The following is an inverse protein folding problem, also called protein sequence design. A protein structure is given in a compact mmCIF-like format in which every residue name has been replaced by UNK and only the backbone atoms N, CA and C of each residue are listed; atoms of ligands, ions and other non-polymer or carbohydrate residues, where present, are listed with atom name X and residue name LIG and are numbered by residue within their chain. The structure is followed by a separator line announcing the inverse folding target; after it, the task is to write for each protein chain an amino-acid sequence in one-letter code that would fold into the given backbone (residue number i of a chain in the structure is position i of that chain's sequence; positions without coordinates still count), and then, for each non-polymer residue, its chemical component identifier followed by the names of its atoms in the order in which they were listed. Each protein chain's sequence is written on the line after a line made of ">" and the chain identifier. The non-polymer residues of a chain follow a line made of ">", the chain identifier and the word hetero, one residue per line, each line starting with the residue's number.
data_IF_618012969141
#
_entry.id   IF_618012969141
#
_cell.length_a   1.000
_cell.length_b   1.000
_cell.length_c   1.000
_cell.angle_alpha   90.00
_cell.angle_beta   90.00
_cell.angle_gamma   90.00
#
_symmetry.space_group_name_H-M   'P 1'
#
loop_
_entity.id
_entity.type
_entity.pdbx_description
1 polymer ?
#
# COMPACT_ATOMS: atom_id res chain seq x y z
N UNK A 1 -7.04 -6.77 -60.92
CA UNK A 1 -8.18 -7.85 -60.50
C UNK A 1 -7.12 -8.69 -59.74
N UNK A 2 -6.84 -9.01 -58.69
CA UNK A 2 -6.69 -10.58 -58.06
C UNK A 2 -7.57 -11.06 -56.96
N UNK A 3 -8.12 -11.74 -56.77
CA UNK A 3 -9.30 -12.46 -56.13
C UNK A 3 -8.32 -13.02 -55.16
N UNK A 4 -8.94 -12.97 -53.90
CA UNK A 4 -8.68 -13.31 -52.71
C UNK A 4 -9.12 -14.64 -52.57
N UNK A 5 -8.80 -15.58 -51.80
CA UNK A 5 -9.90 -16.78 -51.90
C UNK A 5 -10.53 -16.75 -50.02
N UNK A 6 -11.63 -17.61 -49.92
CA UNK A 6 -12.53 -17.19 -49.08
C UNK A 6 -11.61 -18.81 -47.99
N UNK A 7 -11.49 -18.38 -46.93
CA UNK A 7 -11.36 -19.41 -45.36
C UNK A 7 -12.72 -20.28 -45.08
N UNK A 8 -12.95 -21.32 -45.08
CA UNK A 8 -13.96 -21.91 -44.29
C UNK A 8 -14.55 -21.61 -43.34
N UNK A 9 -15.68 -21.39 -42.78
CA UNK A 9 -16.61 -21.10 -41.49
C UNK A 9 -16.59 -22.76 -40.72
N UNK A 10 -16.02 -22.57 -39.39
CA UNK A 10 -15.90 -23.40 -38.42
C UNK A 10 -17.38 -23.12 -37.43
N UNK A 11 -18.37 -24.88 -37.58
CA UNK A 11 -19.14 -24.92 -37.12
C UNK A 11 -19.39 -24.65 -35.76
N UNK A 12 -20.55 -24.19 -34.77
CA UNK A 12 -20.53 -24.08 -33.39
C UNK A 12 -21.46 -25.12 -32.51
N UNK A 13 -20.75 -25.74 -32.10
CA UNK A 13 -21.03 -27.33 -31.36
C UNK A 13 -22.21 -26.41 -30.27
N UNK A 14 -23.68 -27.11 -30.24
CA UNK A 14 -24.68 -26.71 -29.07
C UNK A 14 -23.95 -27.67 -28.03
N UNK A 15 -23.79 -27.04 -27.00
CA UNK A 15 -24.14 -27.50 -25.44
C UNK A 15 -25.02 -27.00 -24.63
N UNK A 16 -25.70 -28.23 -24.56
CA UNK A 16 -27.36 -28.64 -23.90
C UNK A 16 -27.55 -28.30 -22.90
N UNK A 17 -28.80 -27.47 -22.20
CA UNK A 17 -28.98 -27.27 -20.77
C UNK A 17 -29.30 -28.58 -20.21
N UNK A 18 -28.47 -28.35 -19.20
CA UNK A 18 -28.67 -29.52 -17.97
C UNK A 18 -29.31 -28.66 -16.55
N UNK A 19 -30.90 -29.48 -16.76
CA UNK A 19 -32.32 -28.45 -15.56
C UNK A 19 -31.89 -29.19 -14.35
N UNK A 20 -31.35 -28.51 -13.45
CA UNK A 20 -31.50 -28.37 -12.38
C UNK A 20 -32.65 -28.53 -11.53
N UNK A 21 -33.04 -29.54 -10.91
CA UNK A 21 -34.69 -29.42 -10.25
C UNK A 21 -33.81 -29.27 -8.89
N UNK A 22 -35.34 -28.08 -8.20
CA UNK A 22 -35.01 -27.54 -7.04
C UNK A 22 -35.57 -28.57 -5.73
N UNK A 23 -34.72 -29.17 -5.13
CA UNK A 23 -35.12 -29.69 -3.35
C UNK A 23 -35.22 -28.63 -2.38
N UNK A 24 -35.69 -29.35 -1.52
CA UNK A 24 -36.98 -28.80 -0.30
C UNK A 24 -35.69 -28.10 0.65
N UNK A 25 -35.39 -27.49 1.10
CA UNK A 25 -34.39 -26.95 2.25
C UNK A 25 -35.87 -27.98 3.80
N UNK A 26 -34.76 -29.04 4.22
CA UNK A 26 -34.47 -29.41 5.73
C UNK A 26 -34.51 -28.42 6.62
N UNK A 27 -35.55 -28.19 8.31
CA UNK A 27 -35.19 -27.38 9.24
C UNK A 27 -34.08 -27.53 9.82
N UNK A 28 -33.15 -26.07 10.92
CA UNK A 28 -32.29 -26.56 11.29
C UNK A 28 -32.69 -26.91 12.69
N UNK A 29 -32.60 -28.41 13.63
CA UNK A 29 -32.67 -28.20 15.03
C UNK A 29 -31.55 -27.89 15.63
N UNK A 30 -31.13 -27.12 16.40
CA UNK A 30 -29.96 -27.16 17.59
C UNK A 30 -29.64 -27.87 18.33
N UNK A 31 -28.44 -28.33 17.74
CA UNK A 31 -28.12 -29.43 18.66
C UNK A 31 -26.85 -28.92 19.19
N UNK A 32 -26.42 -28.21 20.13
CA UNK A 32 -24.84 -27.79 20.40
C UNK A 32 -24.36 -29.17 20.37
N UNK A 33 -22.72 -28.61 19.52
CA UNK A 33 -21.53 -29.79 19.18
C UNK A 33 -20.19 -28.38 19.55
N UNK A 34 -19.20 -28.71 20.26
CA UNK A 34 -17.91 -27.83 20.04
C UNK A 34 -17.55 -27.88 18.30
N UNK A 35 -17.14 -26.74 18.01
CA UNK A 35 -16.28 -26.45 16.54
C UNK A 35 -15.47 -27.23 16.39
N UNK A 36 -15.79 -27.86 15.70
CA UNK A 36 -14.00 -28.86 15.17
C UNK A 36 -12.65 -28.23 15.28
N UNK A 37 -11.67 -28.63 15.59
CA UNK A 37 -10.69 -28.42 15.32
C UNK A 37 -10.44 -27.70 14.21
N UNK A 38 -9.41 -26.46 13.95
CA UNK A 38 -9.44 -26.70 12.18
C UNK A 38 -8.63 -27.33 11.66
N UNK A 39 -8.87 -27.60 10.48
CA UNK A 39 -8.65 -28.40 9.68
C UNK A 39 -7.30 -27.68 9.06
N UNK A 40 -6.34 -28.66 9.27
CA UNK A 40 -4.79 -28.06 8.73
C UNK A 40 -4.74 -27.97 7.22
N UNK A 41 -5.09 -26.53 6.73
CA UNK A 41 -5.29 -26.16 5.10
C UNK A 41 -3.81 -26.23 4.65
N UNK A 42 -2.91 -26.85 5.35
CA UNK A 42 -1.41 -26.40 4.78
C UNK A 42 -0.87 -27.33 3.74
N UNK A 43 -1.71 -27.90 2.41
CA UNK A 43 -1.34 -28.32 1.48
C UNK A 43 -1.97 -27.43 0.15
N UNK A 44 -1.75 -26.65 0.03
CA UNK A 44 -2.82 -25.69 -1.48
C UNK A 44 -1.83 -24.73 -1.89
N UNK A 45 -1.46 -25.22 -3.81
CA UNK A 45 -0.56 -24.41 -3.99
C UNK A 45 -0.53 -23.06 -3.95
N UNK A 46 -1.61 -22.56 -3.20
CA UNK A 46 -1.62 -21.10 -2.86
C UNK A 46 -1.04 -20.72 -1.93
N UNK A 47 -0.44 -21.41 -0.89
CA UNK A 47 0.41 -21.41 -0.22
C UNK A 47 2.12 -21.17 -0.37
N UNK A 48 2.08 -21.84 -1.52
CA UNK A 48 3.78 -21.73 -1.97
C UNK A 48 3.41 -20.59 -2.38
N UNK A 49 2.53 -19.80 -3.82
CA UNK A 49 2.74 -18.54 -4.39
C UNK A 49 3.01 -17.31 -3.47
N UNK A 50 1.59 -17.02 -1.50
CA UNK A 50 2.02 -16.37 -1.02
C UNK A 50 2.61 -16.30 -0.32
N UNK A 51 3.75 -17.28 -0.15
CA UNK A 51 5.15 -17.32 0.64
C UNK A 51 6.33 -16.81 -0.14
N UNK A 52 5.91 -16.97 -1.85
CA UNK A 52 7.08 -16.54 -2.62
C UNK A 52 6.78 -15.48 -2.87
N UNK A 53 5.30 -14.97 -2.93
CA UNK A 53 4.84 -13.38 -3.47
C UNK A 53 5.55 -12.80 -2.10
N UNK A 54 5.57 -13.22 -0.86
CA UNK A 54 5.90 -12.74 0.75
C UNK A 54 7.17 -12.23 0.19
N UNK A 55 8.13 -13.01 0.41
CA UNK A 55 9.70 -12.89 -0.30
C UNK A 55 9.85 -12.06 -1.17
N UNK A 56 9.10 -12.02 -2.29
CA UNK A 56 9.41 -10.42 -3.35
C UNK A 56 8.52 -9.29 -2.69
N UNK A 57 7.87 -9.20 -1.93
CA UNK A 57 7.43 -7.83 -1.67
C UNK A 57 8.26 -7.64 -0.47
N UNK A 58 9.34 -8.04 0.67
CA UNK A 58 9.75 -8.05 1.52
C UNK A 58 11.26 -7.73 0.99
N UNK A 59 12.06 -8.74 -0.14
CA UNK A 59 13.21 -8.54 0.10
C UNK A 59 13.38 -8.64 -1.56
N UNK A 60 12.57 -8.53 -2.74
CA UNK A 60 12.83 -8.46 -3.99
C UNK A 60 12.88 -6.86 -4.55
N UNK A 61 13.98 -6.17 -4.99
CA UNK A 61 14.89 -4.88 -5.63
C UNK A 61 14.16 -5.05 -7.03
N UNK A 62 14.10 -6.33 -7.80
CA UNK A 62 13.35 -5.99 -9.31
C UNK A 62 14.58 -5.39 -9.75
N UNK A 63 15.45 -5.44 -9.58
CA UNK A 63 16.56 -4.80 -10.08
C UNK A 63 16.99 -3.27 -10.10
N UNK A 64 16.19 -2.54 -9.13
CA UNK A 64 16.09 -1.26 -8.92
C UNK A 64 17.87 -0.26 -8.55
N UNK A 65 18.37 -1.18 -8.10
CA UNK A 65 19.83 -0.98 -7.62
C UNK A 65 20.20 0.13 -9.10
N UNK A 66 19.95 -0.09 -10.34
CA UNK A 66 20.18 0.69 -11.39
C UNK A 66 19.69 2.20 -10.99
N UNK A 67 18.71 2.52 -10.48
CA UNK A 67 17.88 3.76 -9.85
C UNK A 67 19.06 4.18 -8.73
N UNK A 68 18.64 3.43 -7.61
CA UNK A 68 19.08 3.71 -6.16
C UNK A 68 20.87 3.90 -6.07
N UNK A 69 21.39 3.18 -6.79
CA UNK A 69 22.75 2.74 -6.41
C UNK A 69 23.22 3.54 -7.71
N UNK A 70 22.89 3.71 -9.10
CA UNK A 70 23.59 4.17 -10.35
C UNK A 70 23.20 5.41 -10.58
N UNK A 71 22.03 5.87 -10.66
CA UNK A 71 21.83 7.29 -11.07
C UNK A 71 21.74 7.99 -9.38
N UNK A 72 21.30 7.70 -8.50
CA UNK A 72 20.91 8.60 -7.38
C UNK A 72 22.46 8.46 -6.13
N UNK A 73 22.76 7.41 -6.37
CA UNK A 73 24.12 7.54 -5.81
C UNK A 73 23.68 7.02 -4.51
N UNK A 74 22.81 6.36 -3.98
CA UNK A 74 22.57 5.95 -2.18
C UNK A 74 23.23 6.26 -1.43
N UNK A 75 23.48 4.95 -1.83
CA UNK A 75 24.96 3.49 -0.88
C UNK A 75 26.20 4.97 -0.67
N UNK A 76 26.50 5.94 -1.34
CA UNK A 76 27.05 6.86 -0.46
C UNK A 76 26.73 7.50 0.94
N UNK A 77 25.92 8.27 0.60
CA UNK A 77 25.34 8.93 1.99
C UNK A 77 24.63 7.66 3.03
N UNK A 78 24.16 6.78 2.34
CA UNK A 78 23.33 5.70 3.50
C UNK A 78 24.95 5.43 4.29
N UNK A 79 25.60 5.08 3.47
CA UNK A 79 26.88 4.38 4.28
C UNK A 79 27.57 5.10 5.60
N UNK A 80 27.05 6.35 5.43
CA UNK A 80 27.94 7.31 6.29
C UNK A 80 26.56 7.76 7.60
N UNK A 81 25.24 7.12 7.29
CA UNK A 81 23.90 7.36 7.74
C UNK A 81 24.17 6.14 9.79
N UNK A 82 23.85 6.97 10.40
CA UNK A 82 23.92 6.03 11.80
C UNK A 82 22.65 5.64 12.04
N UNK A 83 22.39 4.41 12.63
CA UNK A 83 21.24 4.15 13.16
C UNK A 83 19.71 4.90 13.51
N UNK A 84 20.05 5.96 14.26
CA UNK A 84 19.40 6.95 14.87
C UNK A 84 18.95 7.78 14.02
N UNK A 85 19.95 8.28 13.16
CA UNK A 85 19.44 9.51 11.50
C UNK A 85 18.38 8.55 10.62
N UNK A 86 18.34 7.41 10.50
CA UNK A 86 18.15 6.13 9.79
C UNK A 86 16.40 5.86 10.29
N UNK A 87 16.16 6.17 11.58
CA UNK A 87 14.91 5.57 12.61
C UNK A 87 13.93 7.29 12.21
N UNK A 88 15.06 8.31 12.49
CA UNK A 88 14.55 9.62 12.45
C UNK A 88 14.07 10.47 11.02
N UNK A 89 14.66 9.34 10.17
CA UNK A 89 13.55 9.55 8.53
C UNK A 89 12.62 8.61 8.41
N UNK A 90 12.09 7.63 9.69
CA UNK A 90 11.31 6.78 9.72
C UNK A 90 11.31 5.25 9.18
N UNK A 91 12.72 5.17 8.49
CA UNK A 91 13.33 3.48 8.35
C UNK A 91 12.76 2.50 9.79
N UNK A 92 12.64 1.32 9.76
CA UNK A 92 12.13 0.57 10.42
C UNK A 92 13.20 -0.36 10.62
N UNK A 93 13.43 -1.42 11.77
CA UNK A 93 14.11 -2.19 12.11
C UNK A 93 13.13 -3.48 12.27
N UNK A 94 13.50 -4.78 11.99
CA UNK A 94 12.62 -6.02 11.90
C UNK A 94 13.46 -6.61 13.26
N UNK A 95 13.26 -7.12 14.23
CA UNK A 95 13.63 -7.55 15.29
C UNK A 95 13.27 -8.90 15.14
N UNK A 96 12.49 -9.85 14.23
CA UNK A 96 13.09 -11.06 13.88
C UNK A 96 14.24 -11.64 12.76
N UNK A 97 15.09 -10.25 12.36
CA UNK A 97 16.12 -10.53 11.27
C UNK A 97 17.42 -10.85 11.99
N UNK A 98 17.12 -10.36 13.50
CA UNK A 98 18.45 -10.18 13.93
C UNK A 98 19.14 -10.97 14.61
N UNK A 99 20.37 -11.78 14.99
CA UNK A 99 20.31 -12.62 15.94
C UNK A 99 19.85 -11.92 17.55
N UNK A 100 19.67 -13.44 18.21
CA UNK A 100 19.07 -13.56 19.55
C UNK A 100 20.12 -12.61 20.69
N UNK A 101 21.43 -12.77 20.26
CA UNK A 101 22.47 -11.35 21.50
C UNK A 101 22.45 -10.13 21.01
N UNK A 102 22.47 -10.10 19.82
CA UNK A 102 21.77 -8.45 18.91
C UNK A 102 20.53 -8.10 19.88
N UNK A 103 19.83 -9.07 19.82
CA UNK A 103 18.45 -8.51 20.40
C UNK A 103 18.60 -7.73 21.89
N UNK A 104 19.04 -9.09 22.67
CA UNK A 104 19.18 -9.00 24.04
C UNK A 104 19.92 -7.27 24.00
N UNK A 105 21.26 -7.50 23.41
CA UNK A 105 22.34 -6.19 23.56
C UNK A 105 21.29 -4.84 22.97
N UNK A 106 20.40 -4.69 21.72
CA UNK A 106 19.62 -3.32 22.41
C UNK A 106 18.85 -3.20 22.89
N UNK A 107 18.03 -4.73 24.34
CA UNK A 107 16.97 -4.01 25.10
C UNK A 107 17.95 -3.86 26.33
N UNK A 108 19.52 -3.71 26.42
CA UNK A 108 20.05 -3.56 27.36
C UNK A 108 21.08 -2.26 27.07
N UNK A 109 20.47 -1.77 26.00
CA UNK A 109 21.43 0.14 25.47
C UNK A 109 22.31 -0.41 25.04
N UNK A 110 23.04 -1.64 25.23
CA UNK A 110 24.70 -1.42 24.96
C UNK A 110 25.13 -1.12 23.20
N UNK A 111 23.58 -1.31 22.35
CA UNK A 111 24.30 -1.19 21.28
C UNK A 111 24.66 0.66 20.59
N UNK A 112 25.12 1.09 20.41
CA UNK A 112 25.49 2.43 19.80
C UNK A 112 24.52 2.71 18.61
N UNK A 113 23.64 3.56 18.40
CA UNK A 113 23.28 4.09 17.89
C UNK A 113 23.48 5.08 16.64
N UNK A 114 24.57 5.57 17.46
CA UNK A 114 25.06 6.60 16.74
C UNK A 114 26.44 6.12 15.89
N UNK A 115 26.38 4.62 15.78
CA UNK A 115 27.43 4.55 15.19
C UNK A 115 27.03 4.23 13.64
N UNK A 116 27.36 4.67 12.48
CA UNK A 116 27.48 4.48 11.32
C UNK A 116 27.55 2.48 10.94
N UNK A 117 28.62 2.29 11.28
CA UNK A 117 29.05 0.77 11.23
C UNK A 117 27.82 -0.35 11.52
N UNK A 118 26.87 -0.01 13.10
CA UNK A 118 25.25 -0.71 13.01
C UNK A 118 25.29 -0.56 11.92
N UNK A 119 24.25 0.63 11.10
CA UNK A 119 23.88 0.31 10.08
C UNK A 119 24.21 -0.49 9.06
N UNK A 120 25.20 -0.85 9.02
CA UNK A 120 26.01 -1.42 7.56
C UNK A 120 25.51 -3.38 8.04
N UNK A 121 26.08 -3.16 9.63
CA UNK A 121 25.63 -4.44 10.15
C UNK A 121 24.11 -4.72 10.03
N UNK A 122 23.17 -3.88 10.16
CA UNK A 122 21.78 -4.16 10.39
C UNK A 122 21.46 -4.55 8.68
N UNK A 123 21.89 -3.25 7.84
CA UNK A 123 21.51 -4.13 6.44
C UNK A 123 22.31 -5.75 6.08
N UNK A 124 23.40 -5.63 6.40
CA UNK A 124 23.71 -7.01 5.96
C UNK A 124 23.11 -8.45 6.23
N UNK A 125 22.21 -8.23 7.67
CA UNK A 125 21.41 -9.28 8.74
C UNK A 125 20.18 -8.86 7.96
N UNK A 126 19.46 -7.82 6.61
CA UNK A 126 18.20 -7.41 5.93
C UNK A 126 17.60 -7.12 7.28
N UNK A 127 17.88 -6.45 7.65
CA UNK A 127 16.98 -5.97 9.05
C UNK A 127 16.35 -4.75 8.94
N UNK A 128 16.92 -4.05 8.25
CA UNK A 128 16.09 -2.42 7.90
C UNK A 128 15.04 -2.81 6.75
N UNK A 129 13.56 -2.48 7.11
CA UNK A 129 12.63 -3.15 6.52
C UNK A 129 12.62 -2.15 5.22
N UNK A 130 12.31 -2.67 4.23
CA UNK A 130 12.42 -2.58 2.97
C UNK A 130 13.33 -1.80 2.09
N UNK A 131 14.94 -1.85 2.66
CA UNK A 131 16.41 -1.55 2.20
C UNK A 131 17.18 -3.15 2.42
N UNK A 132 17.72 -2.91 0.54
CA UNK A 132 18.96 -3.80 0.60
C UNK A 132 19.66 -3.38 0.60
N UNK A 133 20.93 -3.72 1.33
CA UNK A 133 21.98 -3.34 1.26
C UNK A 133 23.07 -4.36 0.84
N UNK A 134 24.20 -4.30 -0.04
CA UNK A 134 25.23 -4.95 -0.58
C UNK A 134 26.44 -4.76 0.09
N UNK A 135 27.12 -5.31 1.59
CA UNK A 135 27.85 -4.98 2.22
C UNK A 135 28.92 -5.69 2.02
N UNK A 136 30.09 -5.63 1.68
CA UNK A 136 31.36 -6.31 1.06
C UNK A 136 32.13 -6.52 2.48
N UNK A 137 32.81 -7.54 2.67
CA UNK A 137 33.78 -8.16 3.80
C UNK A 137 34.66 -6.75 4.61
N UNK A 138 34.57 -6.33 4.11
CA UNK A 138 35.56 -5.25 4.36
C UNK A 138 34.73 -4.04 4.70
N UNK A 139 33.49 -4.16 4.83
CA UNK A 139 32.76 -2.98 5.20
C UNK A 139 31.85 -2.14 4.58
N UNK A 140 32.53 -2.01 3.22
CA UNK A 140 32.27 -1.78 2.16
C UNK A 140 30.65 -1.62 1.72
N UNK A 141 29.98 -0.63 1.37
CA UNK A 141 28.10 -0.99 0.77
C UNK A 141 28.50 -0.24 -0.86
N UNK A 142 28.19 -1.03 -1.14
CA UNK A 142 28.52 -0.91 -2.82
C UNK A 142 27.32 -0.75 -3.87
N UNK A 143 26.25 -1.38 -3.00
CA UNK A 143 25.04 -1.09 -3.40
C UNK A 143 23.91 -1.20 -2.67
N UNK A 144 22.70 -0.19 -3.19
CA UNK A 144 21.28 -0.20 -2.08
C UNK A 144 20.19 -0.48 -3.48
N UNK A 145 19.37 -0.69 -2.89
CA UNK A 145 18.26 -1.46 -3.67
C UNK A 145 16.65 -1.07 -2.16
N UNK A 146 15.62 -0.52 -3.34
CA UNK A 146 14.65 -0.86 -2.18
C UNK A 146 13.25 -1.76 -2.32
N UNK A 147 12.63 -2.13 -1.35
CA UNK A 147 11.74 -2.79 -1.79
C UNK A 147 10.03 -2.72 -1.47
N UNK A 148 9.00 -2.96 -1.89
CA UNK A 148 7.79 -2.91 -1.46
C UNK A 148 7.47 -2.90 0.17
N UNK A 149 8.08 -3.56 1.02
CA UNK A 149 8.13 -3.51 2.57
C UNK A 149 8.74 -2.22 3.06
N UNK A 150 9.43 -1.31 2.44
CA UNK A 150 9.97 0.38 2.71
C UNK A 150 8.49 1.04 2.63
N UNK A 151 7.75 1.56 1.85
CA UNK A 151 6.36 2.15 2.23
C UNK A 151 5.67 1.39 2.69
N UNK A 152 5.15 -0.11 2.84
CA UNK A 152 3.96 -1.29 3.21
C UNK A 152 4.38 -1.65 4.38
N UNK A 153 5.12 -1.61 5.26
CA UNK A 153 5.02 -2.12 5.94
C UNK A 153 6.24 -1.42 7.34
N UNK A 154 5.53 -1.79 8.72
CA UNK A 154 6.30 -0.75 9.99
C UNK A 154 6.16 -2.58 10.83
N UNK A 155 6.86 -1.77 11.94
CA UNK A 155 6.80 -2.59 13.08
C UNK A 155 5.91 -2.46 14.44
N UNK A 156 5.97 -3.45 15.66
CA UNK A 156 4.87 -2.86 16.62
C UNK A 156 5.88 -2.32 17.87
N UNK A 157 6.48 -1.19 17.33
CA UNK A 157 7.70 -0.65 17.98
C UNK A 157 7.98 -2.26 19.86
N UNK A 158 7.77 -3.21 20.02
CA UNK A 158 8.10 -3.92 20.96
C UNK A 158 9.18 -3.82 21.52
N UNK A 159 10.66 -3.11 21.12
CA UNK A 159 11.46 -3.15 21.62
C UNK A 159 12.05 -1.58 21.53
N UNK A 160 11.52 -0.70 20.57
CA UNK A 160 11.97 0.63 21.58
C UNK A 160 11.38 1.29 19.16
N UNK A 161 10.96 2.54 19.38
CA UNK A 161 10.71 3.27 18.46
C UNK A 161 10.98 3.42 17.16
N UNK A 162 10.60 2.39 16.12
CA UNK A 162 10.98 2.06 15.39
C UNK A 162 11.65 0.57 14.82
N UNK A 163 11.57 -0.04 15.86
CA UNK A 163 12.30 -1.43 16.54
C UNK A 163 11.56 -2.25 16.81
N UNK A 164 11.13 -3.37 16.03
CA UNK A 164 10.00 -4.67 16.64
C UNK A 164 9.85 -5.38 15.67
N UNK A 165 8.87 -6.11 15.84
CA UNK A 165 8.49 -7.38 15.08
C UNK A 165 7.64 -6.82 13.54
N UNK A 166 7.84 -7.15 12.55
CA UNK A 166 7.16 -6.59 11.24
C UNK A 166 5.67 -7.14 11.30
N UNK A 167 5.11 -5.88 10.61
CA UNK A 167 3.58 -5.48 10.26
C UNK A 167 3.63 -5.47 9.08
N UNK A 168 3.47 -6.41 7.84
CA UNK A 168 3.47 -6.04 6.54
C UNK A 168 1.82 -5.89 6.47
N UNK A 169 2.14 -4.74 5.12
CA UNK A 169 0.68 -4.49 4.39
C UNK A 169 -0.21 -2.77 4.96
N UNK A 170 1.06 -2.44 6.44
CA UNK A 170 0.45 -1.63 7.28
C UNK A 170 1.24 -0.06 6.71
N UNK A 171 0.72 0.67 5.87
CA UNK A 171 1.44 2.29 5.73
C UNK A 171 2.30 2.42 6.91
N UNK A 172 3.44 3.39 6.34
CA UNK A 172 4.54 3.67 6.64
C UNK A 172 4.57 4.97 7.33
N UNK A 173 3.61 5.58 7.82
CA UNK A 173 3.07 6.74 7.67
C UNK A 173 4.41 7.37 8.65
N UNK A 174 5.77 7.43 9.22
CA UNK A 174 6.17 8.06 9.63
C UNK A 174 7.92 8.37 8.63
N UNK A 175 7.39 7.57 7.48
CA UNK A 175 8.76 7.14 6.52
C UNK A 175 8.54 8.42 5.80
N UNK A 176 9.81 9.02 6.07
CA UNK A 176 10.09 10.71 5.26
C UNK A 176 10.56 10.19 3.67
N UNK A 177 9.94 9.69 2.52
CA UNK A 177 10.92 9.18 1.23
C UNK A 177 11.16 10.91 1.06
N UNK A 178 10.88 12.08 0.70
CA UNK A 178 11.25 13.08 0.10
C UNK A 178 12.37 13.94 1.49
N UNK A 179 12.71 13.20 2.46
CA UNK A 179 13.90 13.92 3.01
C UNK A 179 15.11 12.57 2.42
N UNK A 180 14.68 11.52 2.31
CA UNK A 180 15.81 9.83 2.09
C UNK A 180 16.11 9.94 0.53
N UNK A 181 15.02 10.88 -0.31
CA UNK A 181 15.66 11.54 -2.19
C UNK A 181 16.55 12.63 -1.59
N UNK A 182 16.20 13.02 -0.74
CA UNK A 182 17.41 14.31 -0.63
C UNK A 182 18.86 14.23 -0.32
N UNK A 183 18.77 13.26 0.62
CA UNK A 183 20.24 12.93 0.59
C UNK A 183 21.08 12.63 -0.65
N UNK A 184 20.49 12.08 -1.49
CA UNK A 184 21.42 12.33 -3.07
C UNK A 184 22.37 12.74 -3.24
N UNK A 185 23.52 12.42 -3.74
CA UNK A 185 24.38 13.59 -4.14
C UNK A 185 24.06 13.95 -5.85
N UNK A 186 23.11 12.96 -6.24
CA UNK A 186 23.31 13.57 -7.91
C UNK A 186 21.85 14.05 -8.28
N UNK A 187 21.34 14.71 -7.14
CA UNK A 187 19.79 15.35 -7.06
C UNK A 187 20.92 17.23 -6.89
N UNK A 188 19.99 17.63 -8.11
CA UNK A 188 20.05 19.15 -7.88
C UNK A 188 19.71 19.82 -6.24
N UNK A 189 20.07 20.71 -5.71
CA UNK A 189 19.76 21.67 -4.48
C UNK A 189 17.73 21.88 -4.57
N UNK A 190 17.45 22.46 -6.11
CA UNK A 190 15.85 22.86 -5.86
C UNK A 190 14.94 21.49 -5.86
N UNK A 191 15.30 20.72 -6.98
CA UNK A 191 15.07 18.91 -6.40
C UNK A 191 15.38 18.58 -4.95
N UNK A 192 16.04 18.42 -3.96
CA UNK A 192 16.11 18.17 -3.03
C UNK A 192 14.97 19.02 -1.99
N UNK A 193 15.34 20.10 -2.29
CA UNK A 193 14.10 21.49 -1.67
C UNK A 193 12.35 20.83 -1.66
N UNK A 194 12.33 20.41 -3.01
CA UNK A 194 10.92 19.77 -3.53
C UNK A 194 10.17 18.72 -2.49
N UNK A 195 11.30 17.94 -3.01
CA UNK A 195 11.14 16.71 -2.04
C UNK A 195 11.25 16.71 -0.25
N UNK A 196 12.35 17.44 -0.20
CA UNK A 196 12.03 17.37 1.65
C UNK A 196 11.00 18.00 2.01
N UNK A 197 10.38 18.91 0.97
CA UNK A 197 8.84 19.50 1.70
C UNK A 197 7.80 18.49 1.62
N UNK A 198 7.78 17.35 0.94
CA UNK A 198 6.75 16.50 1.58
C UNK A 198 6.03 15.85 2.68
N UNK A 199 7.34 15.43 3.31
CA UNK A 199 6.93 15.59 4.62
C UNK A 199 6.85 13.88 4.94
N UNK A 200 6.79 13.19 6.13
CA UNK A 200 6.31 12.03 6.42
C UNK A 200 5.00 11.28 6.03
N UNK A 201 5.35 10.00 6.09
CA UNK A 201 4.21 8.77 5.44
C UNK A 201 4.03 9.58 3.81
N UNK A 202 4.03 10.66 3.35
CA UNK A 202 3.79 11.01 1.78
C UNK A 202 4.60 10.58 0.91
N UNK A 203 3.93 10.03 -0.29
CA UNK A 203 4.97 10.18 -1.71
C UNK A 203 4.11 10.48 -2.86
N UNK A 204 4.64 11.50 -4.05
CA UNK A 204 4.15 11.82 -5.12
C UNK A 204 4.57 10.95 -6.38
N UNK A 205 3.35 10.05 -6.87
CA UNK A 205 3.95 8.97 -7.69
C UNK A 205 3.20 9.33 -9.24
N UNK A 206 2.85 10.98 -9.10
CA UNK A 206 2.52 11.41 -10.36
C UNK A 206 3.38 12.68 -10.86
N UNK A 207 4.22 12.94 -9.93
CA UNK A 207 5.12 14.25 -10.26
C UNK A 207 6.77 13.34 -11.29
N UNK A 208 6.78 12.32 -11.29
CA UNK A 208 8.11 12.07 -12.16
C UNK A 208 8.13 10.56 -12.41
N UNK A 209 9.00 9.60 -12.96
CA UNK A 209 8.87 8.31 -13.04
C UNK A 209 10.51 7.93 -13.64
N UNK A 210 10.96 6.86 -13.42
CA UNK A 210 12.12 6.37 -13.81
C UNK A 210 12.46 5.88 -15.42
N UNK A 211 12.69 6.21 -16.43
CA UNK A 211 12.32 5.71 -17.73
C UNK A 211 13.25 4.58 -18.15
N UNK A 212 13.92 3.87 -17.00
CA UNK A 212 15.46 3.31 -17.27
C UNK A 212 16.17 3.51 -17.11
N UNK A 213 16.86 4.63 -17.76
CA UNK A 213 18.30 5.72 -17.55
C UNK A 213 18.33 6.73 -16.55
N UNK A 214 17.48 7.48 -16.12
CA UNK A 214 16.92 8.87 -15.92
C UNK A 214 15.52 8.95 -15.14
N UNK A 215 15.47 10.01 -14.32
CA UNK A 215 14.23 10.40 -13.56
C UNK A 215 14.11 11.39 -14.84
N UNK A 216 12.44 10.98 -15.42
CA UNK A 216 11.95 12.06 -16.28
C UNK A 216 10.45 12.76 -15.31
N UNK A 217 10.42 13.88 -15.48
CA UNK A 217 9.42 14.85 -15.09
C UNK A 217 7.80 14.56 -15.62
N UNK A 218 6.82 14.56 -14.82
CA UNK A 218 5.89 14.76 -15.12
C UNK A 218 5.23 15.99 -15.81
N UNK A 219 5.74 16.97 -15.73
CA UNK A 219 5.12 18.30 -15.80
C UNK A 219 4.02 18.51 -15.00
N UNK A 220 3.62 17.87 -13.94
CA UNK A 220 2.67 18.53 -13.14
C UNK A 220 3.91 18.76 -11.73
N UNK A 221 2.75 20.10 -10.74
CA UNK A 221 3.26 20.05 -9.70
C UNK A 221 3.55 18.96 -8.62
N UNK A 222 4.29 19.13 -7.83
CA UNK A 222 4.84 18.60 -6.80
C UNK A 222 3.56 18.47 -5.57
N UNK A 223 2.68 17.12 -5.78
CA UNK A 223 1.61 16.91 -4.72
C UNK A 223 1.29 15.41 -4.16
N UNK A 224 2.09 15.45 -3.22
CA UNK A 224 2.39 14.44 -2.33
C UNK A 224 1.06 13.87 -1.51
N UNK A 225 0.97 12.72 -2.06
CA UNK A 225 -0.18 11.92 -1.60
C UNK A 225 0.27 11.25 -0.37
N UNK A 226 -0.55 10.83 0.90
CA UNK A 226 -0.39 9.99 1.89
C UNK A 226 0.27 8.02 1.28
N UNK A 227 1.08 7.45 1.69
CA UNK A 227 1.30 6.26 1.60
C UNK A 227 0.13 4.89 2.15
N UNK A 228 -1.14 4.75 1.21
CA UNK A 228 -2.04 3.97 2.16
C UNK A 228 -1.44 2.78 2.51
N UNK A 229 -2.05 1.85 3.46
CA UNK A 229 -2.16 0.26 3.77
C UNK A 229 -2.70 -0.36 2.41
N UNK A 230 -2.17 -1.61 2.06
CA UNK A 230 -2.25 -2.39 1.44
C UNK A 230 -2.94 -3.50 2.18
N UNK A 231 -3.34 -3.97 3.36
CA UNK A 231 -4.04 -4.89 3.85
C UNK A 231 -5.62 -4.91 3.24
N UNK A 232 -6.42 -5.99 3.10
CA UNK A 232 -7.46 -6.10 3.16
C UNK A 232 -8.45 -5.69 1.59
N UNK A 233 -7.06 -5.91 1.14
CA UNK A 233 -7.62 -5.74 -0.59
C UNK A 233 -8.81 -6.60 -1.21
N UNK A 234 -9.22 -7.72 -0.50
CA UNK A 234 -10.30 -8.74 -0.89
C UNK A 234 -11.16 -7.44 -1.58
N UNK A 235 -11.92 -7.80 -2.78
CA UNK A 235 -13.12 -7.52 -3.26
C UNK A 235 -13.24 -6.04 -3.55
N UNK A 236 -11.44 -5.54 -3.42
CA UNK A 236 -11.57 -4.21 -3.75
C UNK A 236 -11.18 -3.99 -5.50
N UNK A 237 -11.80 -3.78 -6.53
CA UNK A 237 -11.43 -3.82 -7.96
C UNK A 237 -10.42 -3.25 -8.31
N UNK A 238 -10.32 -1.77 -7.35
CA UNK A 238 -9.79 -0.62 -8.00
C UNK A 238 -8.86 0.35 -6.85
N UNK A 239 -7.46 0.41 -7.21
CA UNK A 239 -6.90 1.22 -5.82
C UNK A 239 -6.56 1.99 -6.38
N UNK A 240 -5.88 3.04 -5.03
CA UNK A 240 -5.24 4.21 -4.85
C UNK A 240 -6.72 5.03 -4.88
N UNK A 241 -6.27 6.19 -4.21
CA UNK A 241 -6.98 7.44 -4.53
C UNK A 241 -7.69 7.77 -5.90
N UNK A 242 -7.07 7.70 -6.85
CA UNK A 242 -7.62 8.29 -8.27
C UNK A 242 -8.25 6.77 -8.65
N UNK A 243 -8.46 5.34 -8.30
CA UNK A 243 -9.17 4.19 -9.26
C UNK A 243 -8.51 4.03 -10.65
N UNK A 244 -7.35 4.24 -10.94
CA UNK A 244 -6.56 4.02 -12.33
C UNK A 244 -6.55 2.59 -12.51
N UNK A 245 -6.48 1.70 -11.57
CA UNK A 245 -6.01 0.46 -12.14
C UNK A 245 -6.46 -0.34 -10.59
N UNK A 246 -6.14 -1.46 -10.90
CA UNK A 246 -6.59 -3.03 -10.02
C UNK A 246 -5.05 -2.45 -9.10
N UNK A 247 -4.84 -3.48 -7.70
CA UNK A 247 -3.10 -3.37 -7.25
C UNK A 247 -2.24 -3.95 -8.27
N UNK A 248 -2.67 -4.89 -9.00
CA UNK A 248 -1.67 -5.09 -10.19
C UNK A 248 -0.97 -4.63 -10.98
N UNK A 249 -1.84 -3.17 -11.55
CA UNK A 249 -1.37 -2.19 -12.14
C UNK A 249 -0.47 -1.50 -11.32
N UNK A 250 -1.03 -1.01 -9.81
CA UNK A 250 -0.05 0.09 -9.15
C UNK A 250 1.46 -0.86 -8.94
N UNK A 251 1.61 -2.30 -9.55
CA UNK A 251 2.83 -3.03 -8.86
C UNK A 251 3.37 -3.43 -9.91
N UNK A 252 2.86 -2.69 -10.90
CA UNK A 252 3.93 -3.02 -12.15
C UNK A 252 4.09 -1.63 -12.30
N UNK A 253 3.89 -0.32 -11.86
CA UNK A 253 3.92 1.17 -12.06
C UNK A 253 5.04 1.32 -11.37
N UNK A 254 4.61 1.17 -9.87
CA UNK A 254 5.06 1.24 -8.86
C UNK A 254 6.51 0.47 -8.99
N UNK A 255 6.78 -0.66 -9.39
CA UNK A 255 7.60 -1.59 -9.13
C UNK A 255 8.91 -0.90 -10.39
N UNK A 256 8.47 -0.27 -11.41
CA UNK A 256 9.34 -0.33 -12.92
C UNK A 256 9.67 1.06 -12.77
N UNK A 257 8.25 2.14 -12.49
CA UNK A 257 8.60 3.35 -12.39
C UNK A 257 9.27 4.20 -11.46
N UNK A 258 8.24 3.76 -10.62
CA UNK A 258 9.02 4.57 -9.30
C UNK A 258 9.88 4.28 -8.48
N UNK A 259 10.13 2.73 -8.22
CA UNK A 259 10.89 2.00 -7.50
C UNK A 259 12.68 2.28 -8.89
N UNK A 260 12.03 1.85 -9.88
CA UNK A 260 13.48 1.94 -10.66
C UNK A 260 13.77 0.45 -11.28
N UNK A 261 13.20 -0.42 -10.83
CA UNK A 261 12.89 -2.21 -11.29
C UNK A 261 13.13 -2.29 -12.47
N UNK A 262 13.58 -3.17 -13.20
CA UNK A 262 14.32 -3.16 -14.29
C UNK A 262 12.95 -3.55 -15.40
N UNK A 263 12.66 -3.15 -15.71
CA UNK A 263 11.45 -3.80 -16.22
C UNK A 263 10.32 -3.16 -17.41
N UNK A 264 9.22 -3.39 -18.12
CA UNK A 264 8.32 -2.82 -19.01
C UNK A 264 7.07 -2.52 -18.38
N UNK A 265 6.60 -0.67 -18.27
CA UNK A 265 5.28 -0.36 -18.39
C UNK A 265 4.84 0.56 -19.12
N UNK A 266 4.07 0.60 -19.44
CA UNK A 266 2.86 1.44 -20.53
C UNK A 266 1.69 1.87 -19.87
N UNK A 267 1.71 3.31 -19.25
CA UNK A 267 0.06 3.69 -20.05
C UNK A 267 0.19 5.31 -20.32
N UNK A 268 -0.79 5.16 -21.89
CA UNK A 268 -0.17 5.99 -22.53
C UNK A 268 -1.35 7.23 -21.46
N UNK A 269 -2.27 7.02 -21.08
CA UNK A 269 -3.25 7.85 -20.02
C UNK A 269 -2.51 8.79 -19.64
N UNK A 270 -1.36 8.46 -18.78
CA UNK A 270 -0.71 9.16 -18.01
C UNK A 270 1.05 9.53 -18.84
N UNK A 271 1.13 9.46 -19.99
CA UNK A 271 2.17 9.55 -20.66
C UNK A 271 3.47 8.85 -20.32
N UNK A 272 2.89 7.76 -19.45
CA UNK A 272 4.50 6.73 -19.04
C UNK A 272 4.40 5.23 -20.18
N UNK A 273 6.32 5.72 -20.69
CA UNK A 273 6.25 4.48 -21.27
C UNK A 273 7.74 4.39 -21.33
N UNK A 274 7.71 2.63 -20.59
CA UNK A 274 8.89 2.31 -20.14
C UNK A 274 9.50 0.81 -20.91
N UNK A 275 10.56 0.29 -21.31
CA UNK A 275 10.77 -0.92 -21.77
C UNK A 275 12.51 -1.04 -21.50
N UNK A 276 12.20 -2.01 -20.94
CA UNK A 276 14.11 -2.90 -20.16
C UNK A 276 13.84 -4.36 -20.41
N UNK A 277 14.73 -5.22 -21.04
CA UNK A 277 14.95 -6.72 -21.28
C UNK A 277 16.15 -6.74 -20.39
N UNK A 278 16.29 -8.06 -19.71
CA UNK A 278 15.05 -8.81 -19.88
C UNK A 278 14.35 -7.73 -18.76
N UNK A 279 12.65 -8.47 -17.99
CA UNK A 279 11.75 -7.95 -17.54
C UNK A 279 11.97 -8.80 -15.82
N UNK A 280 12.32 -7.87 -15.14
CA UNK A 280 12.60 -8.59 -13.84
C UNK A 280 11.22 -8.42 -12.67
N UNK A 281 10.45 -7.48 -13.19
CA UNK A 281 8.99 -7.49 -12.86
C UNK A 281 7.73 -8.45 -12.70
N UNK A 282 7.22 -8.05 -14.20
CA UNK A 282 6.10 -8.31 -15.01
C UNK A 282 6.26 -10.41 -14.23
N UNK A 283 6.85 -10.84 -14.15
CA UNK A 283 7.13 -12.83 -13.83
C UNK A 283 6.67 -12.92 -11.96
N UNK A 284 6.49 -11.52 -11.53
CA UNK A 284 6.56 -11.59 -10.02
C UNK A 284 5.28 -10.97 -9.49
N UNK A 285 4.64 -10.01 -10.76
CA UNK A 285 3.19 -9.22 -9.97
C UNK A 285 2.28 -10.72 -9.59
N UNK A 286 1.89 -11.89 -9.90
CA UNK A 286 1.10 -12.67 -9.72
C UNK A 286 1.17 -13.40 -8.28
N UNK A 287 2.72 -14.13 -8.14
CA UNK A 287 2.98 -13.95 -6.16
C UNK A 287 2.64 -13.09 -5.91
N UNK A 288 3.30 -11.53 -6.15
CA UNK A 288 3.35 -10.90 -5.09
C UNK A 288 1.32 -10.67 -4.95
N UNK A 289 0.79 -10.39 -6.30
CA UNK A 289 -0.85 -9.85 -5.74
C UNK A 289 -1.53 -11.14 -4.94
N UNK A 290 -0.99 -12.65 -4.90
CA UNK A 290 -1.69 -13.34 -4.12
C UNK A 290 -1.61 -12.92 -2.86
N UNK A 291 0.22 -12.83 -2.43
CA UNK A 291 0.58 -12.37 -1.08
C UNK A 291 -0.28 -11.18 -0.65
N UNK A 292 -0.57 -9.91 -1.24
CA UNK A 292 -1.17 -8.97 -1.12
C UNK A 292 -2.60 -9.28 -0.56
N UNK A 293 -2.96 -9.93 -1.24
CA UNK A 293 -4.81 -10.60 -0.99
C UNK A 293 -4.55 -11.41 -0.03
N UNK A 294 -3.83 -12.44 1.02
CA UNK A 294 -3.55 -12.72 2.33
C UNK A 294 -3.78 -11.84 3.47
N UNK A 295 -2.94 -10.44 2.91
CA UNK A 295 -3.02 -9.54 4.05
C UNK A 295 -4.12 -8.98 4.44
N UNK A 296 -4.50 -8.98 6.09
CA UNK A 296 -5.81 -8.90 6.85
C UNK A 296 -5.54 -7.49 7.12
N UNK A 297 -6.93 -6.93 7.45
CA UNK A 297 -6.28 -5.48 7.83
C UNK A 297 -6.47 -5.65 9.50
N UNK A 298 -5.90 -5.33 10.39
CA UNK A 298 -5.91 -5.49 11.68
C UNK A 298 -6.77 -5.13 12.61
N UNK A 299 -6.94 -5.62 13.62
CA UNK A 299 -7.94 -5.38 14.52
C UNK A 299 -7.97 -4.06 15.66
N UNK A 300 -8.94 -3.14 15.59
CA UNK A 300 -8.55 -1.99 16.48
C UNK A 300 -7.99 -2.76 18.01
N UNK A 301 -7.36 -1.84 18.60
CA UNK A 301 -6.34 -1.85 19.52
C UNK A 301 -7.78 -2.44 20.75
N UNK A 302 -7.71 -3.13 21.70
CA UNK A 302 -8.97 -3.64 22.84
C UNK A 302 -8.83 -2.02 23.74
N UNK A 303 -9.65 -1.57 24.31
CA UNK A 303 -10.43 -0.42 24.54
C UNK A 303 -10.05 1.35 23.65
N UNK A 304 -9.55 0.97 22.66
CA UNK A 304 -9.40 2.09 21.81
C UNK A 304 -11.38 3.11 21.44
N UNK A 305 -11.78 2.29 21.57
CA UNK A 305 -13.13 3.02 20.88
C UNK A 305 -14.45 2.27 21.90
N UNK A 306 -15.54 3.42 22.45
CA UNK A 306 -16.27 2.95 23.06
C UNK A 306 -17.34 1.39 22.00
N UNK A 307 -17.76 0.79 22.59
CA UNK A 307 -18.26 0.07 21.85
C UNK A 307 -19.79 0.69 21.42
N UNK A 308 -20.50 0.81 22.39
CA UNK A 308 -21.85 1.38 22.86
C UNK A 308 -22.07 2.64 21.67
N UNK A 309 -21.47 3.58 22.11
CA UNK A 309 -21.43 4.52 21.50
C UNK A 309 -21.11 3.89 19.87
N UNK A 310 -19.93 3.29 19.34
CA UNK A 310 -20.00 2.83 18.00
C UNK A 310 -20.80 1.95 17.23
N UNK A 311 -21.83 1.63 18.10
CA UNK A 311 -23.11 0.97 17.72
C UNK A 311 -24.05 2.12 17.18
N UNK A 312 -24.54 3.16 18.35
CA UNK A 312 -24.94 4.12 17.72
C UNK A 312 -24.35 4.99 16.65
N UNK A 313 -22.92 4.76 16.33
CA UNK A 313 -22.72 5.79 15.50
C UNK A 313 -22.67 5.51 14.11
N UNK A 314 -22.76 3.71 13.97
CA UNK A 314 -23.18 2.60 13.02
C UNK A 314 -24.47 2.93 12.39
N UNK A 315 -25.20 3.30 13.42
CA UNK A 315 -26.72 3.67 12.46
C UNK A 315 -26.69 5.27 12.14
N UNK A 316 -25.78 6.12 12.80
CA UNK A 316 -25.66 7.23 11.89
C UNK A 316 -24.72 7.32 10.65
N UNK A 317 -23.86 6.45 10.90
CA UNK A 317 -23.11 6.18 9.41
C UNK A 317 -24.34 6.08 8.15
N UNK A 318 -25.05 5.01 8.59
CA UNK A 318 -25.84 4.17 7.57
C UNK A 318 -27.44 5.33 7.33
N UNK A 319 -27.91 5.66 8.32
CA UNK A 319 -28.97 6.83 8.25
C UNK A 319 -28.19 8.18 7.90
N UNK A 320 -28.67 9.39 9.18
CA UNK A 320 -28.32 10.37 8.96
C UNK A 320 -27.19 11.12 8.15
N UNK A 321 -25.74 10.38 8.65
CA UNK A 321 -24.81 10.82 7.87
C UNK A 321 -24.58 10.41 6.26
N UNK A 322 -25.35 9.32 6.10
CA UNK A 322 -25.54 8.50 4.67
C UNK A 322 -24.09 8.06 4.18
N UNK A 323 -22.99 8.40 5.09
CA UNK A 323 -22.17 7.41 4.32
C UNK A 323 -22.12 6.15 3.50
N UNK A 324 -22.91 5.46 3.91
CA UNK A 324 -22.90 4.10 3.73
C UNK A 324 -23.40 3.93 1.88
N UNK A 325 -23.85 5.44 1.61
CA UNK A 325 -23.89 5.34 0.18
C UNK A 325 -23.02 5.27 -0.71
N UNK A 326 -21.55 5.59 -0.51
CA UNK A 326 -20.98 5.20 -0.72
C UNK A 326 -19.95 4.49 -0.90
N UNK A 327 -19.64 4.53 0.80
CA UNK A 327 -19.36 3.37 1.14
C UNK A 327 -19.88 2.23 1.91
N UNK A 328 -20.01 1.22 0.94
CA UNK A 328 -20.87 -0.06 1.15
C UNK A 328 -20.44 -0.87 1.40
N UNK A 329 -20.95 -2.36 1.63
CA UNK A 329 -20.91 -3.93 1.41
C UNK A 329 -19.77 -4.19 3.07
N UNK A 330 -19.16 -5.38 3.13
CA UNK A 330 -17.87 -5.64 4.16
C UNK A 330 -16.91 -4.80 3.60
N UNK A 331 -16.29 -3.92 2.59
CA UNK A 331 -15.15 -3.31 2.01
C UNK A 331 -15.63 -1.87 2.25
N UNK A 332 -16.68 -1.41 2.35
CA UNK A 332 -16.86 -0.41 2.63
C UNK A 332 -16.35 0.86 1.36
N UNK A 333 -16.74 0.53 0.17
CA UNK A 333 -16.42 1.17 -1.44
C UNK A 333 -17.24 0.79 -1.84
N UNK A 334 -17.76 1.42 -3.02
CA UNK A 334 -18.57 1.10 -4.17
C UNK A 334 -17.15 0.57 -5.47
N UNK A 335 -16.54 0.48 -5.58
CA UNK A 335 -15.03 -0.09 -6.02
C UNK A 335 -15.12 -1.05 -5.73
N UNK A 336 -16.05 -2.02 -5.86
CA UNK A 336 -16.20 -3.69 -5.96
C UNK A 336 -15.15 -4.27 -7.19
N UNK A 337 -14.74 -5.26 -7.35
CA UNK A 337 -14.27 -6.20 -8.02
C UNK A 337 -15.91 -7.37 -8.56
N UNK A 338 -15.69 -7.59 -9.64
CA UNK A 338 -16.67 -8.74 -9.90
C UNK A 338 -18.01 -7.90 -10.22
N UNK A 339 -18.93 -9.14 -10.90
CA UNK A 339 -20.31 -9.18 -11.33
C UNK A 339 -21.05 -8.37 -10.38
N UNK A 340 -21.94 -7.48 -10.49
CA UNK A 340 -22.47 -7.11 -11.90
C UNK A 340 -21.61 -5.76 -12.36
N UNK A 341 -20.96 -5.50 -11.48
CA UNK A 341 -20.09 -4.25 -11.74
C UNK A 341 -18.70 -4.24 -11.76
N UNK A 342 -18.46 -4.38 -13.41
CA UNK A 342 -16.79 -4.74 -14.13
C UNK A 342 -15.82 -3.20 -14.21
N UNK A 343 -16.72 -1.63 -13.20
CA UNK A 343 -15.99 -0.90 -13.67
C UNK A 343 -16.33 -0.15 -12.11
N UNK A 344 -15.46 0.83 -11.68
CA UNK A 344 -15.21 1.28 -10.63
C UNK A 344 -16.20 2.45 -10.64
N UNK A 345 -17.01 2.83 -9.71
CA UNK A 345 -17.79 4.22 -9.53
C UNK A 345 -17.19 5.27 -8.69
N UNK A 346 -16.52 5.98 -9.42
CA UNK A 346 -15.46 7.07 -9.62
C UNK A 346 -16.39 8.71 -9.26
N UNK A 347 -16.00 9.40 -8.14
CA UNK A 347 -16.75 10.40 -8.17
C UNK A 347 -15.62 11.43 -8.63
N UNK A 348 -16.09 13.28 -9.24
CA UNK A 348 -15.87 14.15 -9.43
C UNK A 348 -15.47 14.87 -8.22
N UNK A 349 -14.23 15.56 -7.70
CA UNK A 349 -13.38 16.30 -6.94
C UNK A 349 -14.53 16.99 -6.20
N UNK A 350 -15.31 17.67 -6.77
CA UNK A 350 -16.77 18.66 -6.79
C UNK A 350 -17.78 17.80 -5.66
N UNK A 351 -18.14 16.35 -6.03
CA UNK A 351 -18.88 16.49 -5.66
C UNK A 351 -18.63 15.47 -4.11
N UNK A 352 -17.33 15.34 -3.59
CA UNK A 352 -16.85 14.98 -2.54
C UNK A 352 -16.20 16.12 -1.65
N UNK A 353 -16.07 17.19 -2.24
CA UNK A 353 -15.47 18.76 -1.59
C UNK A 353 -13.94 18.31 -1.67
N UNK A 354 -13.22 17.77 -2.55
CA UNK A 354 -11.51 17.57 -2.46
C UNK A 354 -11.05 18.65 -3.54
N UNK A 355 -10.11 18.72 -3.26
CA UNK A 355 -9.33 19.18 -4.80
C UNK A 355 -9.45 18.36 -5.75
N UNK A 356 -8.91 19.47 -7.32
CA UNK A 356 -9.07 18.77 -8.56
C UNK A 356 -7.35 18.21 -8.76
N UNK A 357 -6.84 18.96 -8.16
CA UNK A 357 -5.61 19.41 -8.92
C UNK A 357 -4.60 17.79 -9.16
N UNK A 358 -4.96 17.45 -8.08
CA UNK A 358 -4.20 15.88 -7.84
C UNK A 358 -5.21 14.65 -9.14
N UNK A 359 -6.27 14.95 -9.32
CA UNK A 359 -7.18 14.36 -9.67
C UNK A 359 -6.97 14.50 -11.17
N UNK A 360 -6.39 15.49 -12.03
CA UNK A 360 -6.20 16.08 -12.65
C UNK A 360 -5.14 15.42 -14.07
N UNK A 361 -4.25 14.93 -12.95
CA UNK A 361 -2.34 14.26 -13.30
C UNK A 361 -3.12 12.84 -13.13
N UNK A 362 -4.20 12.31 -12.72
CA UNK A 362 -4.10 10.65 -12.20
C UNK A 362 -5.22 10.17 -14.11
N UNK A 363 -4.59 8.36 -14.49
CA UNK A 363 -5.91 8.21 -15.67
C UNK A 363 -7.04 8.51 -15.80
N UNK A 364 -7.87 8.39 -14.66
CA UNK A 364 -9.43 8.29 -14.35
C UNK A 364 -9.92 9.87 -13.77
N UNK A 365 -9.06 11.02 -13.92
CA UNK A 365 -9.35 12.42 -13.57
C UNK A 365 -10.38 12.11 -12.36
N UNK A 366 -10.59 11.61 -11.58
CA UNK A 366 -11.62 11.05 -11.02
C UNK A 366 -10.77 10.69 -9.12
N UNK A 367 -11.42 10.70 -8.20
CA UNK A 367 -11.28 10.18 -7.28
C UNK A 367 -12.44 8.34 -6.76
N UNK A 368 -11.84 7.52 -6.19
CA UNK A 368 -12.79 6.52 -5.66
C UNK A 368 -13.29 7.01 -4.27
N UNK A 369 -14.10 5.73 -4.00
CA UNK A 369 -14.45 6.15 -2.84
C UNK A 369 -13.47 5.12 -1.86
N UNK A 370 -12.63 5.59 -0.74
CA UNK A 370 -11.47 4.69 -0.27
C UNK A 370 -12.41 3.59 0.49
N UNK A 371 -11.81 2.99 0.85
CA UNK A 371 -12.35 1.10 1.52
C UNK A 371 -12.14 1.75 3.00
N UNK A 372 -12.80 1.93 3.51
CA UNK A 372 -12.68 2.06 5.15
C UNK A 372 -12.52 0.85 5.92
N UNK A 373 -10.93 0.70 6.25
CA UNK A 373 -10.16 -0.78 7.13
C UNK A 373 -9.39 0.11 8.00
N UNK A 374 -9.11 -0.33 9.38
CA UNK A 374 -8.40 -0.13 10.47
C UNK A 374 -8.13 1.53 10.38
N UNK A 375 -9.27 2.07 10.08
CA UNK A 375 -8.98 3.77 10.37
C UNK A 375 -8.28 4.24 11.46
N UNK A 376 -7.61 3.64 12.50
CA UNK A 376 -7.11 3.77 13.55
C UNK A 376 -5.88 4.00 13.08
N UNK A 377 -5.32 3.52 12.32
CA UNK A 377 -4.02 3.06 12.32
C UNK A 377 -3.25 4.15 11.30
N UNK A 378 -4.10 4.91 10.22
CA UNK A 378 -3.50 5.40 9.44
C UNK A 378 -3.64 6.99 9.08
N UNK A 379 -3.98 7.66 10.04
CA UNK A 379 -4.01 9.55 10.17
C UNK A 379 -2.55 9.34 9.69
N UNK A 380 -2.56 11.27 8.91
CA UNK A 380 -3.63 11.60 8.18
C UNK A 380 -4.71 10.95 7.52
N UNK A 381 -5.70 11.66 7.23
CA UNK A 381 -6.67 11.17 6.03
C UNK A 381 -6.96 12.02 5.38
N UNK A 382 -7.61 11.76 4.26
CA UNK A 382 -7.66 12.15 2.99
C UNK A 382 -6.67 11.69 1.57
N UNK A 383 -6.62 12.16 0.73
CA UNK A 383 -5.28 11.51 -0.15
C UNK A 383 -3.94 12.09 0.10
N UNK A 384 -4.39 13.82 0.39
CA UNK A 384 -3.25 14.47 0.88
C UNK A 384 -3.20 14.73 1.98
N UNK A 385 -3.51 13.81 3.14
CA UNK A 385 -3.61 14.11 4.68
C UNK A 385 -3.83 15.54 5.33
N UNK A 386 -5.23 15.92 4.85
CA UNK A 386 -5.41 17.22 5.20
C UNK A 386 -6.38 17.25 6.36
N UNK A 387 -6.66 15.96 6.65
CA UNK A 387 -7.75 16.13 8.06
C UNK A 387 -6.78 14.95 8.95
N UNK A 388 -6.19 15.69 9.95
CA UNK A 388 -5.57 15.10 10.90
C UNK A 388 -5.79 13.88 12.03
N UNK A 389 -7.49 13.96 11.92
CA UNK A 389 -8.14 13.41 12.59
C UNK A 389 -9.39 12.89 12.09
N UNK A 390 -10.17 11.86 12.90
CA UNK A 390 -11.84 10.99 12.45
C UNK A 390 -12.70 12.45 12.09
N UNK A 391 -12.58 13.22 13.85
CA UNK A 391 -13.34 14.22 14.24
C UNK A 391 -13.51 15.32 13.13
N UNK A 392 -12.11 15.41 12.40
CA UNK A 392 -11.71 16.26 10.82
C UNK A 392 -12.84 15.90 9.73
N UNK A 393 -12.76 14.58 9.62
CA UNK A 393 -13.07 13.76 8.20
C UNK A 393 -14.86 14.13 8.71
N UNK A 394 -15.26 13.66 9.57
CA UNK A 394 -16.65 13.69 10.21
C UNK A 394 -17.05 15.06 10.00
N UNK A 395 -16.18 16.26 10.45
CA UNK A 395 -17.09 17.69 10.14
C UNK A 395 -16.64 17.92 9.11
N UNK A 396 -15.80 17.80 7.93
CA UNK A 396 -15.50 17.82 6.66
C UNK A 396 -17.05 17.54 6.08
N UNK A 397 -17.19 16.40 6.26
CA UNK A 397 -18.15 15.70 5.39
C UNK A 397 -19.40 16.54 6.08
N UNK A 398 -19.74 16.56 7.06
CA UNK A 398 -20.70 17.36 7.90
C UNK A 398 -21.07 18.96 7.36
N UNK A 399 -20.39 19.31 7.10
CA UNK A 399 -20.08 20.70 6.42
C UNK A 399 -20.61 20.53 4.70
N UNK A 400 -20.11 19.88 3.81
CA UNK A 400 -19.99 19.43 2.67
C UNK A 400 -21.43 19.44 1.65
N UNK A 401 -21.93 18.26 2.95
CA UNK A 401 -23.08 17.72 2.28
C UNK A 401 -24.30 18.59 3.56
N UNK A 402 -23.85 19.43 4.33
CA UNK A 402 -25.36 19.95 4.99
C UNK A 402 -26.16 18.94 5.96
N UNK A 403 -25.11 17.96 6.65
CA UNK A 403 -25.73 16.72 7.66
C UNK A 403 -26.18 17.63 8.63
N UNK A 404 -25.95 18.53 8.92
CA UNK A 404 -26.68 19.35 10.35
C UNK A 404 -26.80 18.26 11.25
N UNK A 405 -25.19 17.12 11.90
CA UNK A 405 -25.56 16.31 12.56
C UNK A 405 -24.96 16.91 14.00
N UNK A 406 -25.73 16.77 15.48
CA UNK A 406 -25.53 17.21 16.66
C UNK A 406 -24.43 16.78 17.36
N UNK A 407 -23.74 17.16 18.29
CA UNK A 407 -22.24 16.82 18.66
C UNK A 407 -21.96 15.71 19.11
N UNK A 408 -23.37 15.37 19.72
CA UNK A 408 -23.11 14.01 20.10
C UNK A 408 -23.23 12.80 18.84
N UNK A 409 -23.61 12.69 17.63
CA UNK A 409 -24.13 12.19 16.43
C UNK A 409 -22.42 12.03 15.98
N UNK A 410 -21.76 13.15 15.88
CA UNK A 410 -20.83 13.55 15.78
C UNK A 410 -19.70 12.34 16.14
N UNK A 411 -19.78 12.39 17.67
CA UNK A 411 -18.85 11.79 18.54
C UNK A 411 -18.89 10.25 18.40
N UNK A 412 -20.48 9.91 18.40
CA UNK A 412 -20.85 8.23 18.46
C UNK A 412 -20.39 7.93 16.76
N UNK A 413 -20.88 8.77 15.60
CA UNK A 413 -19.54 8.31 14.09
C UNK A 413 -18.13 8.23 14.46
N UNK A 414 -17.12 8.75 15.19
CA UNK A 414 -16.26 8.84 14.76
C UNK A 414 -15.95 7.44 15.96
N UNK A 415 -16.25 6.83 17.45
CA UNK A 415 -16.27 5.88 17.64
C UNK A 415 -17.06 4.72 16.76
N UNK A 416 -17.48 4.41 15.87
CA UNK A 416 -17.94 3.66 14.38
C UNK A 416 -16.37 3.91 13.61
N UNK A 417 -16.05 4.62 13.10
CA UNK A 417 -15.08 5.29 12.72
C UNK A 417 -13.97 4.10 13.39
N UNK A 418 -13.74 4.65 14.54
CA UNK A 418 -12.54 3.64 15.37
C UNK A 418 -12.82 2.26 15.31
N UNK A 419 -13.76 1.66 15.23
CA UNK A 419 -14.11 -0.25 14.53
C UNK A 419 -14.28 -0.21 14.19
N UNK A 420 -13.80 0.17 12.63
CA UNK A 420 -14.11 -0.44 11.70
C UNK A 420 -12.44 -0.50 10.50
#
# INVERSE_FOLDING_TARGET
>A
MRVLPLLPAVPLALLGVIGIKSMPSPALQAAGADPPAAADTSHFPTNFLANFGRAIFRFDTFGDEQLWTGVLRMHEPIATLSPEQALGVGLKVDVDALPTAVVAALRAGQVDLTDPAVTLTLLRANAVIGVKGRVTDDGKLTSIGITCALCHSTVDDSLAPGIGHRLDGWAATSLNVGAILSLSPALDAATKAEFSAWGPGKYDPRHHYFDGTRIVPLNSPSLPVVIPPIYGLQRVGFEKVSGDGPISYWNAYVGVGQMGGHGSFRDPRIGVRISQRPDLVTPKLLPLLIYQLTLRKPAPPAGSFDPIAAARGGEVFRGAAGCARCHQGPAFTDVLSGPPRNWPVLHDPDEVGTEAEYASRTATKRYRTEPLRALFQHAPYFHDGSAPTLEAVVEHYNTRFGLNLSGAQKADLVQYLKSI
#
